data_IF_106318503839
#
_entry.id   IF_106318503839
#
_cell.length_a   1.000
_cell.length_b   1.000
_cell.length_c   1.000
_cell.angle_alpha   90.00
_cell.angle_beta   90.00
_cell.angle_gamma   90.00
#
_symmetry.space_group_name_H-M   'P 1'
#
loop_
_entity.id
_entity.type
_entity.pdbx_description
1 polymer ?
#
# COMPACT_ATOMS: atom_id res chain seq x y z
N UNK A 1 18.00 -9.08 -19.48
CA UNK A 1 17.25 -9.45 -18.64
C UNK A 1 17.94 -9.34 -17.23
N UNK A 2 17.95 -7.93 -17.16
CA UNK A 2 19.62 -7.97 -15.59
C UNK A 2 18.13 -7.55 -14.34
N UNK A 3 18.22 -8.02 -13.52
CA UNK A 3 17.29 -7.60 -12.34
C UNK A 3 16.09 -8.32 -11.83
N UNK A 4 16.07 -9.77 -12.45
CA UNK A 4 14.93 -10.62 -12.20
C UNK A 4 15.62 -11.85 -11.41
N UNK A 5 16.66 -11.57 -11.03
CA UNK A 5 17.73 -12.84 -10.55
C UNK A 5 16.94 -13.29 -8.33
N UNK A 6 15.64 -12.70 -8.72
CA UNK A 6 15.34 -13.20 -7.23
C UNK A 6 13.75 -14.16 -7.45
N UNK A 7 13.99 -14.28 -8.94
CA UNK A 7 12.45 -15.09 -9.52
C UNK A 7 13.18 -16.76 -9.73
N UNK A 8 13.20 -17.33 -8.52
CA UNK A 8 14.10 -18.41 -8.64
C UNK A 8 13.04 -19.88 -8.77
N UNK A 9 12.66 -20.54 -9.95
CA UNK A 9 12.00 -21.92 -9.91
C UNK A 9 12.94 -23.35 -8.54
N UNK A 10 12.14 -23.87 -8.16
CA UNK A 10 12.56 -25.24 -7.58
C UNK A 10 13.46 -25.58 -8.73
N UNK A 11 14.89 -26.22 -7.80
CA UNK A 11 15.78 -26.37 -8.29
C UNK A 11 15.97 -28.05 -7.27
N UNK A 12 16.94 -28.84 -8.42
CA UNK A 12 17.25 -30.02 -7.50
C UNK A 12 18.45 -30.06 -6.42
N UNK A 13 18.67 -30.26 -5.49
CA UNK A 13 19.84 -30.30 -4.62
C UNK A 13 21.25 -30.77 -5.52
N UNK A 14 22.38 -30.87 -5.28
CA UNK A 14 23.65 -30.81 -5.85
C UNK A 14 24.02 -32.63 -5.36
N UNK A 15 23.29 -32.61 -4.90
CA UNK A 15 23.81 -34.70 -4.72
C UNK A 15 22.32 -35.38 -4.54
N UNK A 16 22.16 -36.78 -5.36
CA UNK A 16 21.28 -37.57 -4.96
C UNK A 16 20.20 -37.51 -3.95
N UNK A 17 21.48 -36.86 -2.45
CA UNK A 17 20.74 -37.35 -1.06
C UNK A 17 19.95 -36.07 -0.68
N UNK A 18 20.43 -34.50 -1.36
CA UNK A 18 20.13 -33.22 -1.56
C UNK A 18 18.34 -33.33 -1.21
N UNK A 19 17.49 -32.43 -0.40
CA UNK A 19 16.42 -32.19 -0.51
C UNK A 19 16.49 -30.89 -1.75
N UNK A 20 15.24 -31.21 -2.49
CA UNK A 20 15.47 -29.92 -3.69
C UNK A 20 14.97 -28.55 -3.21
N UNK A 21 15.73 -27.22 -3.51
CA UNK A 21 16.12 -25.96 -3.38
C UNK A 21 14.41 -25.59 -3.72
N UNK A 22 13.93 -25.10 -2.60
CA UNK A 22 12.93 -24.61 -2.89
C UNK A 22 12.82 -23.07 -3.44
N UNK A 23 11.92 -23.02 -4.70
CA UNK A 23 11.61 -21.47 -5.43
C UNK A 23 11.45 -20.55 -4.39
N UNK A 24 12.24 -19.09 -5.04
CA UNK A 24 12.05 -18.15 -4.48
C UNK A 24 11.28 -17.60 -5.55
N UNK A 25 9.79 -16.72 -5.22
CA UNK A 25 8.83 -16.27 -5.85
C UNK A 25 9.08 -15.09 -4.95
N UNK A 26 9.52 -14.03 -5.27
CA UNK A 26 9.77 -12.63 -5.03
C UNK A 26 8.90 -11.23 -5.94
N UNK A 27 7.84 -10.98 -5.73
CA UNK A 27 7.26 -10.04 -6.57
C UNK A 27 8.16 -8.39 -6.22
N UNK A 28 8.87 -8.15 -7.56
CA UNK A 28 9.38 -6.27 -7.21
C UNK A 28 8.55 -5.64 -7.67
N UNK A 29 8.17 -4.54 -6.87
CA UNK A 29 7.15 -3.31 -6.83
C UNK A 29 8.13 -2.28 -7.51
N UNK A 30 8.16 -1.82 -8.69
CA UNK A 30 8.90 -0.89 -9.17
C UNK A 30 7.77 0.25 -9.17
N UNK A 31 8.10 1.46 -9.04
CA UNK A 31 7.47 3.02 -9.35
C UNK A 31 7.89 3.96 -10.10
N UNK A 32 7.24 4.53 -11.04
CA UNK A 32 8.01 5.57 -11.77
C UNK A 32 7.08 6.65 -11.47
N UNK A 33 7.35 7.93 -10.66
CA UNK A 33 6.76 8.36 -10.55
C UNK A 33 6.95 10.16 -11.50
N UNK A 34 5.72 10.45 -12.05
CA UNK A 34 5.75 11.92 -12.86
C UNK A 34 6.01 13.01 -12.49
N UNK A 35 5.31 13.50 -11.33
CA UNK A 35 5.27 14.75 -10.56
C UNK A 35 5.99 14.64 -9.45
N UNK A 36 7.77 15.55 -9.37
CA UNK A 36 8.52 15.57 -8.40
C UNK A 36 9.31 16.39 -8.76
N UNK A 37 9.09 17.32 -8.14
CA UNK A 37 8.47 17.38 -6.92
C UNK A 37 7.27 17.86 -6.68
N UNK A 38 6.10 17.50 -5.94
CA UNK A 38 4.59 18.31 -5.84
C UNK A 38 3.74 17.59 -5.97
N UNK A 39 3.93 15.93 -5.05
CA UNK A 39 2.80 14.22 -5.64
C UNK A 39 1.17 15.25 -4.62
N UNK A 40 0.57 14.95 -4.95
CA UNK A 40 -0.45 14.88 -4.50
C UNK A 40 -1.26 13.90 -4.65
N UNK A 41 -0.79 13.28 -3.39
CA UNK A 41 -2.00 11.88 -2.58
C UNK A 41 -2.84 11.84 -2.32
N UNK A 42 -3.45 12.71 -2.67
CA UNK A 42 -4.82 13.19 -1.72
C UNK A 42 -5.79 13.26 -3.30
N UNK A 43 -5.43 13.57 -4.52
CA UNK A 43 -5.26 13.52 -6.41
C UNK A 43 -5.36 12.19 -6.22
N UNK A 44 -4.66 11.30 -5.72
CA UNK A 44 -4.25 10.32 -6.48
C UNK A 44 -3.34 9.89 -7.11
N UNK A 45 -2.12 11.08 -7.15
CA UNK A 45 -1.03 10.95 -7.47
C UNK A 45 -0.01 9.54 -7.19
N UNK A 46 -0.36 9.42 -5.73
CA UNK A 46 0.62 7.99 -5.24
C UNK A 46 -0.59 7.01 -5.39
N UNK A 47 -1.59 6.79 -6.46
CA UNK A 47 -1.94 5.24 -6.92
C UNK A 47 -1.51 4.97 -8.18
N UNK A 48 -1.30 3.83 -8.73
CA UNK A 48 -0.20 3.24 -10.12
C UNK A 48 -1.76 3.28 -10.72
N UNK A 49 -0.83 4.04 -12.22
CA UNK A 49 -1.72 4.07 -13.10
C UNK A 49 -1.86 3.11 -14.37
N UNK A 50 -0.16 2.42 -13.98
CA UNK A 50 -0.16 0.83 -14.08
C UNK A 50 0.13 -0.08 -13.75
N UNK A 51 -0.47 -1.24 -13.58
CA UNK A 51 0.27 -2.26 -12.63
C UNK A 51 0.80 -3.65 -14.08
N UNK A 52 1.84 -4.14 -13.47
CA UNK A 52 2.13 -5.50 -14.21
C UNK A 52 3.02 -6.64 -13.43
N UNK A 53 2.23 -7.69 -13.79
CA UNK A 53 2.19 -8.82 -12.72
C UNK A 53 2.74 -9.84 -13.98
N UNK A 54 3.73 -10.94 -13.72
CA UNK A 54 3.91 -11.87 -14.47
C UNK A 54 4.10 -11.16 -15.87
N UNK A 55 4.30 -9.53 -16.48
CA UNK A 55 4.64 -9.40 -17.36
C UNK A 55 3.79 -8.68 -18.44
N UNK A 56 2.53 -9.04 -17.87
CA UNK A 56 1.44 -9.04 -18.29
C UNK A 56 0.50 -7.48 -17.66
N UNK A 57 0.05 -6.85 -18.10
CA UNK A 57 -0.72 -5.41 -17.34
C UNK A 57 -1.99 -5.86 -16.98
N UNK A 58 -2.21 -5.78 -15.54
CA UNK A 58 -3.24 -5.83 -14.98
C UNK A 58 -4.57 -4.86 -14.73
N UNK A 59 -5.75 -5.23 -14.82
CA UNK A 59 -6.75 -4.02 -14.69
C UNK A 59 -6.92 -3.36 -13.09
N UNK A 60 -6.40 -2.08 -13.11
CA UNK A 60 -6.82 -1.63 -11.99
C UNK A 60 -8.40 -0.78 -11.42
N UNK A 61 -8.61 -0.64 -10.00
CA UNK A 61 -10.16 -0.12 -10.08
C UNK A 61 -10.57 1.25 -10.76
N UNK A 62 -11.79 1.51 -10.85
CA UNK A 62 -11.74 2.63 -11.32
C UNK A 62 -12.13 3.83 -10.45
N UNK A 63 -11.51 3.74 -8.94
CA UNK A 63 -11.88 4.14 -7.69
C UNK A 63 -11.06 4.20 -6.81
N UNK A 64 -10.14 5.28 -6.41
CA UNK A 64 -8.99 5.41 -5.69
C UNK A 64 -9.58 4.49 -4.21
N UNK A 65 -8.92 3.29 -3.43
CA UNK A 65 -8.88 3.01 -2.32
C UNK A 65 -9.14 3.92 -1.01
N UNK A 66 -9.91 4.65 -0.66
CA UNK A 66 -10.19 5.43 0.62
C UNK A 66 -10.01 4.48 1.82
N UNK A 67 -9.03 4.89 2.60
CA UNK A 67 -8.27 4.47 3.67
C UNK A 67 -9.78 4.99 4.51
N UNK A 68 -10.19 3.65 5.40
CA UNK A 68 -11.10 4.05 5.76
C UNK A 68 -10.35 4.45 7.20
N UNK A 69 -10.09 5.79 7.80
CA UNK A 69 -9.31 7.09 8.23
C UNK A 69 -10.53 6.78 9.22
N UNK A 70 -10.22 6.86 10.79
CA UNK A 70 -11.27 6.82 11.52
C UNK A 70 -11.87 8.13 11.57
N UNK A 71 -13.34 8.04 11.38
CA UNK A 71 -13.43 10.07 11.34
C UNK A 71 -13.74 10.16 12.35
N UNK A 72 -13.31 10.78 12.95
CA UNK A 72 -13.17 11.37 14.57
C UNK A 72 -14.46 11.72 13.88
N UNK A 73 -15.64 11.94 14.70
CA UNK A 73 -17.01 12.79 14.00
C UNK A 73 -16.51 14.59 14.57
N UNK A 74 -17.20 15.26 13.48
CA UNK A 74 -16.98 16.50 13.39
C UNK A 74 -17.24 17.19 14.60
N UNK A 75 -18.02 16.58 15.59
CA UNK A 75 -18.77 16.92 16.54
C UNK A 75 -17.79 17.01 17.84
N UNK A 76 -16.39 16.59 17.79
CA UNK A 76 -15.95 16.25 18.81
C UNK A 76 -15.50 17.81 19.55
N UNK A 77 -15.30 18.68 18.52
CA UNK A 77 -15.36 20.16 19.52
C UNK A 77 -16.02 20.70 19.72
N UNK A 78 -17.49 20.22 19.68
CA UNK A 78 -18.88 21.09 20.11
C UNK A 78 -19.07 20.05 21.43
N UNK A 79 -18.55 18.83 21.51
CA UNK A 79 -19.01 18.01 22.73
C UNK A 79 -18.17 18.50 23.77
N UNK A 80 -16.74 19.07 23.59
CA UNK A 80 -15.89 19.53 24.40
C UNK A 80 -16.22 20.28 24.89
N UNK A 81 -16.80 21.60 23.96
CA UNK A 81 -17.35 23.22 24.30
C UNK A 81 -19.05 22.57 25.49
N UNK A 82 -19.52 22.12 24.80
CA UNK A 82 -20.67 21.62 25.48
C UNK A 82 -20.76 21.22 27.27
N UNK A 83 -19.39 20.53 27.37
CA UNK A 83 -18.84 19.77 28.47
C UNK A 83 -18.15 20.98 29.74
N UNK A 84 -17.66 21.97 28.83
CA UNK A 84 -16.78 22.79 29.50
C UNK A 84 -18.11 23.63 30.08
N UNK A 85 -18.57 24.24 29.26
CA UNK A 85 -19.97 25.33 29.73
C UNK A 85 -20.50 24.18 30.78
N UNK A 86 -21.00 22.78 30.61
CA UNK A 86 -21.86 22.25 31.63
C UNK A 86 -20.88 22.46 33.05
N UNK A 87 -19.82 22.07 33.09
CA UNK A 87 -18.60 22.20 34.20
C UNK A 87 -18.68 23.49 35.10
N UNK A 88 -19.12 24.80 33.98
CA UNK A 88 -18.81 25.71 34.40
C UNK A 88 -20.10 26.68 34.65
N UNK A 89 -21.40 25.40 34.72
CA UNK A 89 -22.77 26.05 35.38
C UNK A 89 -22.67 25.25 36.58
N UNK A 90 -22.21 24.39 37.13
CA UNK A 90 -22.54 23.30 37.83
C UNK A 90 -21.49 23.65 39.25
N UNK A 91 -19.94 24.30 38.72
CA UNK A 91 -19.47 25.33 39.89
C UNK A 91 -19.96 26.52 40.31
#
# INVERSE_FOLDING_TARGET
>A
NEGLNYLNAETNGSTPYDPRIPGKQQSVISFTKKLTPGIDVVAGDGYPTKLFFNGEECSLPDFFPSGAGRVVSRNFPLLLLASMFLFLVIL
#
